data_IF_299788310439
#
_entry.id   IF_299788310439
#
_cell.length_a   1.000
_cell.length_b   1.000
_cell.length_c   1.000
_cell.angle_alpha   90.00
_cell.angle_beta   90.00
_cell.angle_gamma   90.00
#
_symmetry.space_group_name_H-M   'P 1'
#
loop_
_entity.id
_entity.type
_entity.pdbx_description
1 polymer ?
#
# COMPACT_ATOMS: atom_id res chain seq x y z
N UNK A 1 -0.85 21.08 20.45
CA UNK A 1 -0.62 20.36 19.74
C UNK A 1 0.07 18.92 19.61
N UNK A 2 -0.58 18.46 19.12
CA UNK A 2 0.15 16.86 18.83
C UNK A 2 0.68 17.19 17.31
N UNK A 3 2.17 16.09 17.24
CA UNK A 3 2.66 15.66 15.82
C UNK A 3 2.49 13.95 15.20
N UNK A 4 2.15 14.38 14.48
CA UNK A 4 2.60 12.91 13.26
C UNK A 4 3.15 13.26 12.17
N UNK A 5 3.62 12.60 11.89
CA UNK A 5 4.79 12.47 10.28
C UNK A 5 4.28 10.80 9.35
N UNK A 6 5.66 11.29 8.35
CA UNK A 6 5.26 10.65 7.20
C UNK A 6 7.27 10.26 7.16
N UNK A 7 7.56 8.69 7.46
CA UNK A 7 9.16 9.05 7.26
C UNK A 7 9.46 7.78 5.91
N UNK A 8 10.54 8.66 5.03
CA UNK A 8 10.93 8.00 3.68
C UNK A 8 11.70 8.97 3.41
N UNK A 9 12.58 8.41 2.18
CA UNK A 9 13.29 8.65 1.28
C UNK A 9 13.38 8.15 -0.50
N UNK A 10 13.52 9.69 -1.32
CA UNK A 10 12.57 10.89 -1.04
C UNK A 10 11.07 10.93 -0.70
N UNK A 11 11.18 11.80 -0.63
CA UNK A 11 9.52 12.28 0.09
C UNK A 11 8.95 12.76 -1.25
N UNK A 12 9.49 13.75 -2.07
CA UNK A 12 8.71 14.77 -3.31
C UNK A 12 7.60 15.03 -2.80
N UNK A 13 6.03 15.15 -3.36
CA UNK A 13 4.79 15.61 -3.09
C UNK A 13 4.56 14.30 -2.11
N UNK A 14 4.23 14.54 -0.61
CA UNK A 14 3.66 13.33 0.60
C UNK A 14 2.44 13.56 0.05
N UNK A 15 1.51 12.42 -0.13
CA UNK A 15 -0.01 12.34 -0.48
C UNK A 15 -0.28 12.48 1.41
N UNK A 16 0.41 11.77 2.42
CA UNK A 16 -0.08 11.84 3.55
C UNK A 16 -0.20 13.32 4.18
N UNK A 17 1.27 13.93 3.96
CA UNK A 17 1.13 15.61 4.29
C UNK A 17 -0.13 16.06 3.87
N UNK A 18 -0.56 16.15 2.33
CA UNK A 18 -1.53 17.07 1.93
C UNK A 18 -2.84 16.82 3.15
N UNK A 19 -2.88 15.44 2.54
CA UNK A 19 -4.35 14.79 3.06
C UNK A 19 -4.39 14.97 4.62
N UNK A 20 -3.74 14.52 5.68
CA UNK A 20 -3.62 14.83 7.45
C UNK A 20 -3.80 16.50 7.26
N UNK A 21 -2.88 17.58 6.36
CA UNK A 21 -2.88 19.03 7.20
C UNK A 21 -4.51 19.10 6.76
N UNK A 22 -5.15 19.10 5.59
CA UNK A 22 -6.45 19.03 5.05
C UNK A 22 -7.32 18.47 6.23
N UNK A 23 -7.26 17.58 6.78
CA UNK A 23 -8.08 17.16 7.86
C UNK A 23 -7.95 17.24 9.14
N UNK A 24 -6.97 17.72 9.68
CA UNK A 24 -6.40 18.34 11.02
C UNK A 24 -7.48 20.00 10.59
N UNK A 25 -7.30 20.74 9.51
CA UNK A 25 -7.91 21.80 9.38
C UNK A 25 -9.47 22.18 9.21
N UNK A 26 -9.88 20.84 8.90
CA UNK A 26 -11.66 20.20 8.73
C UNK A 26 -11.98 19.69 9.30
N UNK A 27 -11.53 19.41 10.42
CA UNK A 27 -11.77 18.61 11.83
C UNK A 27 -11.12 19.45 13.10
N UNK A 28 -10.48 20.02 12.75
CA UNK A 28 -10.46 21.58 13.77
C UNK A 28 -9.38 21.07 14.81
N UNK A 29 -8.90 19.51 14.44
CA UNK A 29 -7.84 19.17 15.36
C UNK A 29 -6.90 19.64 15.54
N UNK A 30 -6.41 20.25 17.10
CA UNK A 30 -5.16 20.55 16.95
C UNK A 30 -3.94 19.57 17.00
N UNK A 31 -3.15 19.34 15.76
CA UNK A 31 -1.97 18.75 15.17
C UNK A 31 -1.57 18.86 14.22
N UNK A 32 -0.05 18.68 13.73
CA UNK A 32 0.33 18.99 12.98
C UNK A 32 1.04 17.47 12.04
N UNK A 33 1.09 17.55 10.58
CA UNK A 33 1.65 16.53 10.37
C UNK A 33 2.89 16.96 9.02
N UNK A 34 3.82 16.22 9.36
CA UNK A 34 5.38 16.68 9.07
C UNK A 34 6.30 15.80 8.40
N UNK A 35 7.31 15.92 7.30
CA UNK A 35 7.73 14.98 6.49
C UNK A 35 8.84 14.75 7.67
N UNK A 36 9.46 13.29 7.43
CA UNK A 36 10.72 12.79 8.27
C UNK A 36 11.34 12.34 6.68
N UNK A 37 11.71 13.24 6.23
CA UNK A 37 12.74 12.69 4.87
C UNK A 37 14.25 12.67 5.29
N UNK A 38 14.56 11.47 4.98
CA UNK A 38 16.15 11.16 5.44
C UNK A 38 16.27 9.80 4.83
N UNK A 39 17.42 10.11 4.83
CA UNK A 39 18.56 8.65 3.96
C UNK A 39 19.08 7.68 5.13
N UNK A 40 18.89 8.29 6.45
CA UNK A 40 19.15 7.86 7.57
C UNK A 40 18.02 7.40 8.46
N UNK A 41 18.06 6.49 8.72
CA UNK A 41 16.72 6.12 9.31
C UNK A 41 17.31 5.77 11.04
N UNK A 42 18.27 5.65 11.66
CA UNK A 42 18.37 5.85 13.11
C UNK A 42 18.46 6.97 13.35
N UNK A 43 19.19 8.06 12.59
CA UNK A 43 19.12 9.20 13.14
C UNK A 43 17.22 9.85 13.30
N UNK A 44 17.12 9.51 12.43
CA UNK A 44 15.64 9.70 12.34
C UNK A 44 14.81 9.50 13.15
N UNK A 45 15.59 8.33 13.66
CA UNK A 45 14.79 7.49 14.85
C UNK A 45 14.74 7.84 16.05
N UNK A 46 15.60 8.12 16.11
CA UNK A 46 16.42 9.34 17.62
C UNK A 46 15.76 10.37 17.64
N UNK A 47 15.68 11.06 16.48
CA UNK A 47 14.48 12.36 17.02
C UNK A 47 13.27 12.29 17.10
N UNK A 48 12.65 11.12 16.37
CA UNK A 48 11.06 10.64 16.50
C UNK A 48 11.32 10.13 18.11
N UNK A 49 11.92 9.50 18.71
CA UNK A 49 12.04 8.92 20.16
C UNK A 49 12.42 10.41 21.23
N UNK A 50 12.54 11.47 20.70
CA UNK A 50 13.09 12.19 21.29
C UNK A 50 11.87 13.34 21.53
N UNK A 51 10.74 13.43 20.45
CA UNK A 51 9.65 14.30 20.39
C UNK A 51 8.73 13.75 21.01
N UNK A 52 8.24 14.49 22.01
CA UNK A 52 7.29 14.33 22.98
C UNK A 52 5.88 14.66 22.74
N UNK A 53 5.66 15.26 21.77
CA UNK A 53 4.12 15.79 21.09
C UNK A 53 4.25 14.58 19.87
N UNK A 54 4.75 14.07 19.54
CA UNK A 54 4.37 12.84 18.38
C UNK A 54 3.71 11.94 18.92
N UNK A 55 2.97 11.25 18.18
CA UNK A 55 1.99 10.45 18.47
C UNK A 55 1.89 9.03 17.95
N UNK A 56 2.13 9.53 16.34
CA UNK A 56 2.73 8.21 15.32
C UNK A 56 3.23 8.64 14.02
N UNK A 57 3.66 8.14 13.13
CA UNK A 57 3.88 8.25 11.83
C UNK A 57 3.87 6.94 10.69
N UNK A 58 3.26 7.63 9.40
CA UNK A 58 3.30 6.93 8.49
C UNK A 58 4.69 6.32 8.30
N UNK A 59 5.02 4.88 7.63
CA UNK A 59 6.33 4.52 6.84
C UNK A 59 6.14 4.44 5.28
N UNK A 60 6.82 4.69 4.75
CA UNK A 60 6.95 4.54 2.89
C UNK A 60 8.64 4.05 2.67
N UNK A 61 8.59 3.50 0.81
CA UNK A 61 9.98 3.54 0.51
C UNK A 61 10.73 4.39 1.13
N UNK A 62 12.37 3.94 1.32
CA UNK A 62 12.16 2.64 1.20
C UNK A 62 12.19 1.76 2.83
N UNK A 63 11.83 2.48 3.60
CA UNK A 63 11.81 1.84 5.50
C UNK A 63 10.90 1.04 5.32
N UNK A 64 9.53 0.55 4.73
CA UNK A 64 8.59 -0.21 5.48
C UNK A 64 9.03 -1.71 5.86
N UNK A 65 10.32 -2.32 5.64
CA UNK A 65 10.68 -3.28 6.03
C UNK A 65 11.91 -3.23 6.80
N UNK A 66 12.74 -1.67 6.50
CA UNK A 66 13.92 -1.52 7.47
C UNK A 66 13.64 -0.98 8.89
N UNK A 67 13.07 -0.83 9.09
CA UNK A 67 11.96 0.03 10.15
C UNK A 67 11.63 -1.22 11.48
N UNK A 68 11.24 -2.23 10.76
CA UNK A 68 11.34 -3.27 11.85
C UNK A 68 12.17 -3.87 12.95
N UNK A 69 13.84 -3.73 13.04
CA UNK A 69 14.51 -3.85 13.77
C UNK A 69 15.12 -2.89 14.84
N UNK A 70 13.65 -1.23 14.74
CA UNK A 70 13.98 -0.32 15.43
C UNK A 70 12.64 -0.55 16.61
N UNK A 71 11.89 -1.71 16.39
CA UNK A 71 10.69 -1.31 17.04
C UNK A 71 10.72 -2.02 18.18
N UNK A 72 9.50 -1.80 18.83
CA UNK A 72 9.28 -2.27 20.71
C UNK A 72 8.24 -3.29 20.26
N UNK A 73 7.50 -3.37 19.61
CA UNK A 73 5.92 -3.97 19.08
C UNK A 73 5.98 -4.32 17.95
N UNK A 74 5.54 -5.01 17.33
CA UNK A 74 4.83 -5.23 15.67
C UNK A 74 3.39 -6.28 15.57
N UNK A 75 2.44 -5.69 15.44
CA UNK A 75 0.95 -6.42 14.83
C UNK A 75 1.53 -7.70 14.31
N UNK A 76 0.67 -9.20 14.73
CA UNK A 76 0.64 -9.89 14.20
C UNK A 76 0.94 -9.95 12.60
N UNK A 77 -0.15 -8.77 11.99
CA UNK A 77 -0.57 -8.97 10.59
C UNK A 77 1.11 -8.37 9.74
N UNK A 78 1.19 -7.28 10.40
CA UNK A 78 2.52 -6.80 10.03
C UNK A 78 4.19 -7.22 10.48
N UNK A 79 3.94 -8.36 11.08
CA UNK A 79 5.08 -9.08 11.02
C UNK A 79 4.95 -10.27 9.78
N UNK A 80 3.69 -10.96 9.58
CA UNK A 80 3.12 -12.51 8.76
C UNK A 80 3.99 -11.39 7.36
N UNK A 81 3.60 -10.33 7.21
CA UNK A 81 3.83 -9.39 5.98
C UNK A 81 5.16 -9.19 6.07
N UNK A 82 5.80 -9.37 6.69
CA UNK A 82 7.54 -8.42 6.71
C UNK A 82 7.44 -7.08 6.54
N UNK A 83 6.21 -6.26 6.55
CA UNK A 83 6.78 -4.62 6.66
C UNK A 83 5.52 -4.02 7.29
N UNK A 84 6.15 -2.81 7.67
CA UNK A 84 5.34 -1.91 8.51
C UNK A 84 4.80 -0.48 7.79
N UNK A 85 3.72 0.05 7.77
CA UNK A 85 3.45 1.67 7.05
C UNK A 85 2.90 2.30 8.10
N UNK A 86 2.54 1.98 9.01
CA UNK A 86 1.91 3.00 10.29
C UNK A 86 2.73 2.44 11.57
N UNK A 87 3.21 3.47 12.43
CA UNK A 87 3.98 3.13 13.49
C UNK A 87 3.16 4.11 14.67
N UNK A 88 2.97 3.61 15.67
CA UNK A 88 2.01 4.15 16.67
C UNK A 88 3.07 4.85 17.81
N UNK A 89 3.71 5.68 18.07
CA UNK A 89 4.21 6.39 19.32
C UNK A 89 3.52 6.18 20.55
N UNK A 90 4.02 5.78 21.81
CA UNK A 90 3.85 5.90 23.29
C UNK A 90 4.94 6.17 24.09
N UNK A 91 4.47 7.40 24.62
CA UNK A 91 5.50 7.92 25.48
C UNK A 91 5.39 7.98 26.89
N UNK A 92 6.62 7.17 27.61
CA UNK A 92 6.41 6.86 29.07
C UNK A 92 7.43 7.00 29.95
N UNK A 93 7.47 7.29 31.29
CA UNK A 93 8.85 7.41 31.88
C UNK A 93 9.96 6.99 31.64
N UNK A 94 9.88 5.75 30.98
CA UNK A 94 11.78 4.87 30.38
C UNK A 94 11.95 5.03 29.21
N UNK A 95 11.31 6.01 28.79
CA UNK A 95 11.33 6.43 27.27
C UNK A 95 9.79 5.62 25.97
N UNK A 96 10.41 6.13 24.65
CA UNK A 96 9.66 5.86 23.73
C UNK A 96 9.30 4.47 23.49
N UNK A 97 8.06 4.24 23.29
CA UNK A 97 7.36 2.31 22.90
C UNK A 97 7.08 2.98 21.47
N UNK A 98 7.53 2.34 20.30
CA UNK A 98 7.28 2.04 19.18
C UNK A 98 6.47 0.98 18.77
N UNK A 99 5.42 0.89 18.28
CA UNK A 99 4.52 -0.34 17.92
C UNK A 99 3.94 -0.12 16.16
N UNK A 100 4.41 -0.87 15.43
CA UNK A 100 4.16 -1.30 14.00
C UNK A 100 2.97 -2.11 14.23
N UNK A 101 2.69 -1.11 12.74
CA UNK A 101 1.33 -2.07 12.12
C UNK A 101 1.42 -2.04 10.60
N UNK A 102 0.50 -3.06 9.39
CA UNK A 102 -0.07 -2.34 8.87
C UNK A 102 -1.29 -2.07 8.10
N UNK A 103 -1.53 -1.18 7.60
CA UNK A 103 -2.65 -0.63 7.42
C UNK A 103 -3.16 -0.40 6.04
N UNK A 104 -1.92 -0.82 4.75
CA UNK A 104 -1.72 -1.11 3.61
C UNK A 104 -3.19 -2.54 3.50
N UNK A 105 -3.10 -3.53 4.22
CA UNK A 105 -4.07 -4.54 4.34
C UNK A 105 -5.67 -4.01 4.19
N UNK A 106 -6.04 -3.23 5.29
CA UNK A 106 -7.28 -3.01 5.37
C UNK A 106 -7.61 -2.08 4.42
N UNK A 107 -6.77 -1.26 3.97
CA UNK A 107 -7.18 -0.29 2.75
C UNK A 107 -7.04 -1.00 1.32
N UNK A 108 -6.53 -1.60 1.31
CA UNK A 108 -6.92 -2.86 -0.03
C UNK A 108 -7.78 -3.86 0.40
N UNK A 109 -8.00 -4.27 1.10
CA UNK A 109 -9.14 -4.91 1.51
C UNK A 109 -10.56 -4.42 1.36
N UNK A 110 -10.96 -3.44 2.14
CA UNK A 110 -11.85 -2.89 1.56
C UNK A 110 -12.40 -2.16 0.63
N UNK A 111 -11.02 -1.16 -0.40
CA UNK A 111 -11.48 -0.83 -1.45
C UNK A 111 -11.74 -1.81 -2.36
N UNK A 112 -11.23 -3.37 -2.14
CA UNK A 112 -11.47 -4.37 -2.94
C UNK A 112 -12.85 -4.74 -2.71
N UNK A 113 -13.35 -5.18 -1.68
CA UNK A 113 -14.82 -5.66 -1.11
C UNK A 113 -15.53 -4.25 -2.22
N UNK A 114 -15.53 -2.92 -2.16
CA UNK A 114 -16.07 -2.15 -2.74
C UNK A 114 -16.21 -2.25 -4.06
N UNK A 115 -15.16 -3.06 -4.84
CA UNK A 115 -15.30 -2.96 -6.15
C UNK A 115 -15.48 -4.22 -6.59
N UNK A 116 -15.91 -5.19 -5.59
CA UNK A 116 -16.45 -6.66 -6.33
C UNK A 116 -17.29 -6.80 -5.49
N UNK A 117 -18.38 -7.54 -5.74
CA UNK A 117 -19.31 -7.76 -5.20
C UNK A 117 -19.52 -9.27 -4.95
N UNK A 118 -18.69 -10.02 -5.24
CA UNK A 118 -18.61 -11.45 -5.31
C UNK A 118 -17.13 -11.54 -5.20
N UNK A 119 -15.97 -11.91 -4.33
CA UNK A 119 -14.79 -12.31 -4.54
C UNK A 119 -14.69 -13.61 -5.36
N UNK A 120 -13.63 -12.88 -6.03
CA UNK A 120 -12.82 -14.25 -7.03
C UNK A 120 -12.56 -15.69 -5.67
N UNK A 121 -12.40 -17.04 -6.96
CA UNK A 121 -11.78 -18.10 -6.01
C UNK A 121 -10.33 -17.39 -6.30
N UNK A 122 -9.57 -17.23 -7.51
CA UNK A 122 -8.42 -16.73 -7.91
C UNK A 122 -8.10 -15.05 -8.19
N UNK A 123 -6.92 -15.04 -8.58
CA UNK A 123 -6.55 -13.62 -8.61
C UNK A 123 -4.79 -14.01 -9.30
N UNK A 124 -4.40 -12.96 -10.31
CA UNK A 124 -3.40 -12.70 -10.55
C UNK A 124 -2.91 -11.04 -10.15
N UNK A 125 -1.70 -11.13 -9.69
CA UNK A 125 -1.21 -10.00 -8.89
C UNK A 125 0.28 -10.00 -9.51
N UNK A 126 0.37 -8.98 -10.51
CA UNK A 126 1.47 -8.82 -11.18
C UNK A 126 2.89 -7.60 -10.32
N UNK A 127 3.45 -7.84 -9.82
CA UNK A 127 4.67 -7.79 -9.03
C UNK A 127 5.12 -8.68 -7.33
N UNK A 128 6.03 -8.21 -7.07
CA UNK A 128 6.96 -8.81 -5.86
C UNK A 128 7.66 -7.95 -4.74
N UNK A 129 7.31 -6.62 -4.85
CA UNK A 129 7.41 -5.64 -3.67
C UNK A 129 6.61 -5.33 -2.75
N UNK A 130 7.43 -4.51 -1.58
CA UNK A 130 6.14 -4.61 -0.25
C UNK A 130 4.91 -4.28 -0.24
N UNK A 131 4.08 -3.33 -1.48
CA UNK A 131 3.17 -3.30 -1.30
C UNK A 131 2.32 -4.72 -2.04
N UNK A 132 3.35 -5.67 -2.89
CA UNK A 132 2.19 -6.52 -3.25
C UNK A 132 2.46 -7.96 -1.62
N UNK A 133 3.32 -7.73 -1.11
CA UNK A 133 3.26 -8.76 -0.03
C UNK A 133 1.51 -8.06 0.95
N UNK A 134 1.44 -7.63 1.11
CA UNK A 134 0.00 -6.55 1.90
C UNK A 134 -0.70 -7.20 0.82
N UNK A 135 -0.97 -6.82 -0.41
CA UNK A 135 -2.50 -7.55 -0.98
C UNK A 135 -2.12 -9.00 -0.90
N UNK A 136 -1.19 -9.57 -1.39
CA UNK A 136 -1.32 -10.97 -0.93
C UNK A 136 -1.72 -11.68 0.34
N UNK A 137 -1.30 -11.27 1.32
CA UNK A 137 -1.97 -11.22 2.71
C UNK A 137 -3.31 -11.01 2.95
N UNK A 138 -4.14 -9.94 2.23
CA UNK A 138 -5.64 -9.21 2.33
C UNK A 138 -6.18 -10.19 1.77
N UNK A 139 -5.72 -10.50 0.43
CA UNK A 139 -6.60 -11.48 -0.73
C UNK A 139 -6.46 -13.05 0.29
N UNK A 140 -5.49 -13.42 0.74
CA UNK A 140 -5.50 -14.70 1.34
C UNK A 140 -6.65 -15.17 2.79
N UNK A 141 -6.81 -13.67 3.45
CA UNK A 141 -7.28 -13.50 4.24
C UNK A 141 -9.29 -13.70 4.04
N UNK A 142 -9.10 -13.84 2.41
CA UNK A 142 -10.62 -13.31 1.53
C UNK A 142 -10.36 -14.54 0.95
N UNK A 143 -9.85 -15.53 0.96
CA UNK A 143 -9.79 -16.73 0.77
C UNK A 143 -9.38 -17.08 -0.49
N UNK A 144 -9.00 -15.92 -1.19
CA UNK A 144 -8.30 -15.47 -2.68
C UNK A 144 -7.09 -16.93 -2.90
N UNK A 145 -6.78 -17.26 -3.98
CA UNK A 145 -5.65 -17.98 -4.52
C UNK A 145 -4.89 -16.94 -5.13
N UNK A 146 -3.77 -16.70 -5.04
CA UNK A 146 -2.94 -15.98 -5.25
C UNK A 146 -1.85 -16.59 -6.42
N UNK A 147 -1.55 -15.98 -8.22
CA UNK A 147 -0.71 -16.29 -8.83
C UNK A 147 -0.01 -15.22 -9.12
N UNK A 148 1.41 -14.63 -8.46
CA UNK A 148 2.06 -13.85 -8.13
C UNK A 148 2.74 -13.73 -9.79
N UNK A 149 3.23 -12.46 -10.72
CA UNK A 149 3.49 -12.34 -11.66
C UNK A 149 4.81 -11.55 -11.86
N UNK A 150 6.11 -12.18 -11.64
CA UNK A 150 7.31 -11.26 -11.49
C UNK A 150 8.04 -11.67 -12.86
N UNK A 151 8.77 -10.48 -13.35
CA UNK A 151 9.79 -10.71 -14.28
C UNK A 151 11.15 -11.27 -13.95
N UNK A 152 11.41 -11.93 -12.89
CA UNK A 152 12.36 -12.89 -12.63
C UNK A 152 11.81 -13.95 -11.44
N UNK A 153 10.63 -14.64 -11.76
CA UNK A 153 10.15 -15.56 -10.96
C UNK A 153 11.10 -16.54 -9.62
N UNK A 154 10.79 -16.85 -9.07
CA UNK A 154 11.45 -17.51 -8.16
C UNK A 154 9.81 -18.62 -7.81
N UNK A 155 10.18 -20.14 -7.40
CA UNK A 155 9.68 -20.66 -6.65
C UNK A 155 8.00 -21.11 -7.64
N UNK A 156 7.37 -20.42 -6.47
CA UNK A 156 5.66 -20.42 -7.00
C UNK A 156 5.01 -19.26 -7.84
N UNK A 157 5.95 -17.94 -7.80
CA UNK A 157 5.86 -17.24 -8.85
C UNK A 157 5.12 -17.80 -10.27
N UNK A 158 4.79 -17.12 -11.25
CA UNK A 158 4.98 -17.13 -12.87
C UNK A 158 5.47 -16.05 -13.22
N UNK A 159 6.18 -16.33 -14.90
CA UNK A 159 6.39 -15.21 -15.62
C UNK A 159 5.27 -14.65 -16.69
N UNK A 160 5.28 -13.52 -16.91
CA UNK A 160 4.54 -12.52 -17.72
C UNK A 160 4.31 -13.37 -19.09
N UNK A 161 4.91 -14.25 -19.64
CA UNK A 161 4.72 -15.23 -20.54
C UNK A 161 3.67 -16.17 -20.27
N UNK A 162 3.47 -16.58 -19.18
CA UNK A 162 2.96 -17.61 -18.75
C UNK A 162 1.16 -17.06 -18.64
N UNK A 163 1.32 -15.79 -18.13
CA UNK A 163 -0.15 -15.30 -18.00
C UNK A 163 -1.25 -15.36 -18.92
N UNK A 164 -1.15 -15.57 -20.23
CA UNK A 164 -2.39 -16.12 -20.79
C UNK A 164 -3.38 -17.25 -20.22
N UNK A 165 -2.36 -18.42 -19.58
CA UNK A 165 -2.52 -19.63 -19.21
C UNK A 165 -3.33 -19.29 -18.79
N UNK A 166 -3.63 -18.33 -17.19
CA UNK A 166 -4.44 -17.99 -16.11
C UNK A 166 -5.83 -17.41 -16.49
N UNK A 167 -5.70 -16.37 -17.19
CA UNK A 167 -6.62 -15.13 -17.68
C UNK A 167 -8.53 -16.11 -17.16
N UNK A 168 -8.30 -16.70 -18.10
CA UNK A 168 -9.49 -17.38 -18.08
C UNK A 168 -10.08 -17.99 -16.70
N UNK A 169 -9.45 -18.40 -15.61
CA UNK A 169 -10.12 -18.41 -14.36
C UNK A 169 -9.88 -17.43 -13.26
N UNK A 170 -8.64 -16.56 -13.68
CA UNK A 170 -8.57 -15.49 -12.63
C UNK A 170 -8.97 -14.00 -13.11
N UNK A 171 -10.11 -14.17 -12.75
CA UNK A 171 -11.19 -12.59 -13.30
C UNK A 171 -10.33 -11.25 -12.78
N UNK A 172 -9.97 -11.48 -11.61
CA UNK A 172 -8.69 -10.24 -10.82
C UNK A 172 -7.90 -10.11 -11.06
N UNK A 173 -6.75 -8.95 -11.50
CA UNK A 173 -5.74 -8.65 -11.75
C UNK A 173 -5.09 -7.24 -11.01
N UNK A 174 -4.65 -7.70 -10.64
CA UNK A 174 -4.11 -6.05 -9.69
C UNK A 174 -3.04 -5.87 -10.38
N UNK A 175 -2.52 -4.65 -10.67
CA UNK A 175 -1.23 -4.16 -10.88
C UNK A 175 -0.23 -3.54 -9.14
N UNK A 176 0.43 -4.18 -8.54
CA UNK A 176 1.14 -3.80 -7.90
C UNK A 176 2.50 -3.12 -8.06
N UNK A 177 2.73 -3.25 -9.27
CA UNK A 177 4.21 -2.31 -9.85
C UNK A 177 4.09 -1.25 -10.05
N UNK A 178 5.08 -0.27 -9.93
CA UNK A 178 5.40 0.70 -10.22
C UNK A 178 4.76 1.58 -11.56
N UNK A 179 4.96 0.37 -12.68
CA UNK A 179 4.95 0.32 -14.09
C UNK A 179 3.42 0.81 -14.61
N UNK A 180 3.59 2.42 -15.08
CA UNK A 180 2.22 3.24 -15.44
C UNK A 180 2.10 4.05 -14.48
N UNK A 181 3.16 4.84 -13.33
CA UNK A 181 3.08 5.76 -12.39
C UNK A 181 3.71 6.73 -13.31
N UNK A 182 3.68 7.83 -12.97
CA UNK A 182 4.19 8.88 -13.14
C UNK A 182 6.00 9.24 -12.60
N UNK A 183 6.15 9.59 -13.64
CA UNK A 183 6.48 10.12 -14.83
C UNK A 183 6.35 9.23 -15.94
N UNK A 184 5.84 7.87 -15.83
CA UNK A 184 6.51 6.67 -17.19
C UNK A 184 4.96 6.49 -17.47
N UNK A 185 4.23 7.34 -17.35
CA UNK A 185 2.41 7.10 -18.10
C UNK A 185 1.81 5.75 -19.06
N UNK A 186 3.01 6.11 -20.05
CA UNK A 186 2.53 5.54 -21.55
C UNK A 186 2.56 3.66 -21.08
N UNK A 187 3.70 3.52 -19.86
CA UNK A 187 4.27 2.24 -19.35
C UNK A 187 2.51 1.22 -18.96
N UNK A 188 2.85 0.01 -19.34
CA UNK A 188 1.84 -0.78 -18.66
C UNK A 188 2.08 -2.43 -18.53
N UNK A 189 2.15 -2.92 -17.72
CA UNK A 189 2.26 -4.65 -17.50
C UNK A 189 2.37 -5.14 -18.62
N UNK A 190 3.83 -6.39 -19.06
CA UNK A 190 3.20 -6.68 -20.27
C UNK A 190 1.95 -8.00 -20.32
N UNK A 191 1.01 -7.89 -20.13
CA UNK A 191 -0.34 -8.64 -20.35
C UNK A 191 -0.55 -9.26 -21.45
N UNK A 192 -1.31 -10.03 -22.22
CA UNK A 192 -2.14 -9.96 -22.72
C UNK A 192 -3.40 -9.34 -22.91
N UNK A 193 -3.71 -8.64 -22.99
CA UNK A 193 -4.91 -7.24 -22.89
C UNK A 193 -6.15 -7.88 -23.85
N UNK A 194 -6.02 -8.43 -25.19
CA UNK A 194 -6.95 -8.99 -25.92
C UNK A 194 -7.72 -9.83 -25.42
N UNK A 195 -7.54 -10.66 -24.52
CA UNK A 195 -8.25 -11.72 -23.67
C UNK A 195 -8.68 -11.38 -22.82
N UNK A 196 -8.66 -9.94 -22.17
CA UNK A 196 -9.73 -9.77 -21.64
C UNK A 196 -10.97 -9.51 -21.65
N UNK A 197 -12.01 -9.03 -20.67
CA UNK A 197 -13.10 -9.38 -21.11
C UNK A 197 -13.91 -8.91 -20.29
N UNK A 198 -15.43 -8.26 -20.15
CA UNK A 198 -16.58 -8.30 -19.21
C UNK A 198 -16.32 -8.54 -18.00
N UNK A 199 -15.90 -9.81 -17.98
CA UNK A 199 -15.87 -10.73 -16.73
C UNK A 199 -13.91 -10.22 -16.06
N UNK A 200 -13.20 -9.86 -16.21
CA UNK A 200 -12.65 -9.05 -15.50
C UNK A 200 -12.71 -7.69 -14.44
N UNK A 201 -11.89 -7.90 -14.10
CA UNK A 201 -11.77 -6.67 -12.96
C UNK A 201 -10.10 -6.33 -12.80
N UNK A 202 -9.47 -5.09 -13.17
CA UNK A 202 -8.74 -4.86 -13.47
C UNK A 202 -8.47 -3.72 -12.05
N UNK A 203 -7.18 -3.98 -10.90
CA UNK A 203 -7.18 -3.13 -9.88
C UNK A 203 -5.58 -2.90 -10.04
N UNK A 204 -5.52 -1.20 -9.95
CA UNK A 204 -4.21 -0.63 -9.88
C UNK A 204 -3.77 0.01 -8.87
N UNK A 205 -2.71 -0.14 -8.07
CA UNK A 205 -2.23 0.31 -7.00
C UNK A 205 -1.91 2.14 -7.20
N UNK A 206 -1.62 2.24 -8.03
CA UNK A 206 -1.12 3.70 -8.98
C UNK A 206 -2.43 4.24 -8.43
N UNK A 207 -2.69 5.35 -8.16
CA UNK A 207 -3.31 6.56 -8.40
C UNK A 207 -3.41 7.88 -8.95
N UNK A 208 -1.67 8.07 -9.63
CA UNK A 208 -1.52 9.09 -10.39
C UNK A 208 -0.57 8.36 -11.16
N UNK A 209 -1.14 8.59 -12.77
CA UNK A 209 -2.03 9.31 -12.91
C UNK A 209 -3.58 8.29 -12.64
N UNK A 210 -4.72 8.79 -12.49
CA UNK A 210 -6.13 8.91 -12.17
C UNK A 210 -6.26 7.20 -13.41
N UNK A 211 -6.08 7.30 -14.11
CA UNK A 211 -6.33 6.42 -15.37
C UNK A 211 -5.04 5.89 -16.20
N UNK A 212 -4.32 4.33 -15.40
CA UNK A 212 -3.40 4.01 -16.35
C UNK A 212 -3.40 3.26 -17.25
N UNK A 213 -2.35 3.49 -18.32
CA UNK A 213 -2.33 2.53 -19.45
C UNK A 213 -2.76 1.34 -19.35
N UNK A 214 -2.36 0.65 -18.40
CA UNK A 214 -3.01 -0.75 -18.09
C UNK A 214 -4.39 -0.82 -17.50
N UNK A 215 -5.09 0.10 -16.79
CA UNK A 215 -6.85 0.06 -16.85
C UNK A 215 -7.34 0.80 -18.00
N UNK A 216 -6.55 1.38 -18.71
CA UNK A 216 -6.90 1.71 -20.26
C UNK A 216 -7.77 0.67 -21.29
N UNK A 217 -6.65 -0.37 -21.54
CA UNK A 217 -6.48 -1.21 -22.07
C UNK A 217 -7.28 -2.30 -21.60
N UNK A 218 -7.44 -3.01 -20.67
CA UNK A 218 -8.62 -3.23 -19.76
C UNK A 218 -9.83 -2.70 -20.15
N UNK A 219 -10.21 -1.69 -19.82
CA UNK A 219 -11.49 -1.09 -20.04
C UNK A 219 -11.77 -1.32 -21.85
N UNK A 220 -10.77 -0.99 -22.63
CA UNK A 220 -10.91 -1.14 -24.35
C UNK A 220 -11.37 -2.68 -24.47
N UNK A 221 -11.65 -3.72 -23.65
CA UNK A 221 -11.71 -4.93 -23.28
C UNK A 221 -13.00 -5.60 -23.21
N UNK A 222 -13.73 -3.88 -22.23
CA UNK A 222 -14.90 -4.14 -21.60
C UNK A 222 -14.87 -4.61 -19.57
N UNK A 223 -13.36 -4.79 -19.70
CA UNK A 223 -13.17 -5.07 -18.26
C UNK A 223 -13.36 -3.78 -17.36
N UNK A 224 -13.77 -4.23 -15.92
CA UNK A 224 -13.91 -3.40 -14.95
C UNK A 224 -12.49 -2.81 -14.31
N UNK A 225 -12.69 -1.44 -13.97
CA UNK A 225 -11.23 -0.95 -13.84
C UNK A 225 -10.99 -0.09 -12.49
N UNK A 226 -10.37 -0.01 -11.65
CA UNK A 226 -10.10 0.94 -9.93
C UNK A 226 -9.08 1.05 -10.26
N UNK A 227 -8.70 2.16 -9.73
CA UNK A 227 -7.52 2.90 -9.26
C UNK A 227 -7.27 2.80 -7.55
N UNK A 228 -5.62 2.59 -6.89
CA UNK A 228 -5.11 2.90 -5.76
C UNK A 228 -5.57 3.81 -4.90
N UNK A 229 -6.58 4.91 -5.28
CA UNK A 229 -6.74 6.26 -4.68
C UNK A 229 -7.53 6.40 -3.73
N UNK A 230 -8.81 5.04 -3.63
CA UNK A 230 -9.04 4.88 -2.38
C UNK A 230 -8.91 3.85 -1.14
N UNK A 231 -7.80 3.12 -2.05
CA UNK A 231 -6.64 2.35 -0.71
C UNK A 231 -5.96 3.17 0.09
N UNK A 232 -5.57 4.27 -1.02
CA UNK A 232 -4.55 5.35 -0.17
C UNK A 232 -5.00 6.58 1.28
N UNK A 233 -6.31 6.27 0.84
CA UNK A 233 -7.79 7.37 1.44
C UNK A 233 -7.50 6.33 2.86
N UNK A 234 -7.91 5.42 2.59
CA UNK A 234 -8.39 4.04 4.01
C UNK A 234 -7.30 3.98 4.37
N UNK A 235 -5.89 3.88 3.84
CA UNK A 235 -4.97 3.08 5.23
C UNK A 235 -4.57 4.35 6.24
N UNK A 236 -4.72 5.41 5.35
CA UNK A 236 -4.78 7.10 6.06
C UNK A 236 -5.49 6.70 7.43
N UNK A 237 -6.52 7.16 7.03
CA UNK A 237 -7.67 6.61 8.45
C UNK A 237 -7.56 5.76 9.35
N UNK A 238 -7.54 4.45 8.44
CA UNK A 238 -6.50 3.57 9.83
C UNK A 238 -5.40 3.63 10.23
N UNK A 239 -4.39 4.26 9.52
CA UNK A 239 -3.35 5.02 10.52
C UNK A 239 -3.78 5.70 11.71
N UNK A 240 -4.71 6.97 11.54
CA UNK A 240 -4.99 7.65 11.98
C UNK A 240 -5.95 6.94 13.57
N UNK A 241 -7.06 6.28 13.25
CA UNK A 241 -7.80 5.26 14.12
C UNK A 241 -6.59 4.76 15.17
N UNK A 242 -5.63 3.88 14.51
CA UNK A 242 -3.82 3.67 15.55
C UNK A 242 -3.75 4.60 15.89
N UNK A 243 -3.27 5.70 15.78
CA UNK A 243 -2.41 6.40 16.63
C UNK A 243 -3.69 7.57 17.46
N UNK A 244 -4.82 7.24 17.48
CA UNK A 244 -5.40 7.99 18.98
C UNK A 244 -6.05 6.58 19.40
N UNK A 245 -5.89 5.34 19.46
CA UNK A 245 -5.84 4.61 20.34
C UNK A 245 -5.42 4.43 21.28
#
# INVERSE_FOLDING_TARGET
MHLFGLLGFPLGHSFSKTYFTEKFKTEKIDAEFVNFESDNIEQTLQVIKTTPSLKGFAVTIPYKEKIIPYLDHISEDARKIGAVNSVKVEHTISGSILTGYNTDILGFRESLLEFIQTPPTQALLLGTGGASKAVQHALASLGIEVFTVSRTPHFSEISYDQVARFLSNTPLIINATPVGMWPHVTNCPDIPYHLLSSNHYLFDLIYNPEITEFMHRGEQQGARIKNGLQMLYLQADYSWKLWNT
#
